data_IF_916168818148
#
_entry.id   IF_916168818148
#
_cell.length_a   1.000
_cell.length_b   1.000
_cell.length_c   1.000
_cell.angle_alpha   90.00
_cell.angle_beta   90.00
_cell.angle_gamma   90.00
#
_symmetry.space_group_name_H-M   'P 1'
#
loop_
_entity.id
_entity.type
_entity.pdbx_description
1 polymer ?
#
# COMPACT_ATOMS: atom_id res chain seq x y z
N UNK A 1 10.77 -3.27 -30.81
CA UNK A 1 11.71 -2.69 -29.95
C UNK A 1 11.73 -3.40 -28.47
N UNK A 2 12.14 -4.29 -28.41
CA UNK A 2 12.07 -4.97 -26.88
C UNK A 2 13.25 -5.38 -26.60
N UNK A 3 14.73 -4.49 -26.98
CA UNK A 3 16.14 -4.87 -26.66
C UNK A 3 16.27 -3.95 -25.42
N UNK A 4 15.15 -2.93 -24.71
CA UNK A 4 16.32 -1.90 -23.82
C UNK A 4 16.13 -1.93 -22.57
N UNK A 5 14.58 -2.99 -22.20
CA UNK A 5 15.02 -3.50 -20.61
C UNK A 5 15.69 -4.59 -20.21
N UNK A 6 16.53 -5.75 -21.12
CA UNK A 6 16.95 -6.34 -20.99
C UNK A 6 18.20 -6.39 -21.01
N UNK A 7 19.04 -4.74 -21.06
CA UNK A 7 20.68 -4.58 -21.23
C UNK A 7 20.32 -3.99 -19.91
N UNK A 8 19.09 -3.23 -19.57
CA UNK A 8 19.97 -2.30 -18.02
C UNK A 8 19.44 -3.37 -16.83
N UNK A 9 18.92 -4.17 -17.09
CA UNK A 9 18.93 -5.39 -15.84
C UNK A 9 20.66 -6.06 -15.90
N UNK A 10 21.03 -6.27 -17.13
CA UNK A 10 22.14 -6.92 -17.06
C UNK A 10 23.43 -6.20 -16.59
N UNK A 11 23.49 -4.77 -17.18
CA UNK A 11 24.47 -3.52 -16.45
C UNK A 11 24.10 -3.39 -14.91
N UNK A 12 23.01 -3.97 -14.27
CA UNK A 12 22.59 -3.55 -13.10
C UNK A 12 22.85 -4.90 -12.32
N UNK A 13 23.70 -5.68 -12.47
CA UNK A 13 24.03 -7.16 -12.09
C UNK A 13 25.58 -6.99 -12.25
N UNK A 14 26.07 -6.29 -12.88
CA UNK A 14 27.75 -5.68 -13.14
C UNK A 14 28.55 -4.84 -12.32
N UNK A 15 27.34 -3.27 -12.11
CA UNK A 15 27.38 -2.62 -11.02
C UNK A 15 28.25 -3.22 -9.84
N UNK A 16 28.88 -2.52 -9.49
CA UNK A 16 29.96 -2.69 -8.10
C UNK A 16 28.66 -2.16 -7.13
N UNK A 17 27.86 -2.93 -6.07
CA UNK A 17 27.19 -2.42 -5.19
C UNK A 17 27.89 -1.30 -4.13
N UNK A 18 26.73 -0.24 -4.42
CA UNK A 18 27.01 0.86 -3.71
C UNK A 18 26.86 0.10 -1.90
N UNK A 19 28.32 0.21 -0.87
CA UNK A 19 28.46 -0.43 0.23
C UNK A 19 27.36 -0.28 1.45
N UNK A 20 26.80 1.09 1.18
CA UNK A 20 25.68 1.74 2.48
C UNK A 20 24.94 1.75 2.05
N UNK A 21 24.36 0.90 0.66
CA UNK A 21 22.75 0.95 0.49
C UNK A 21 22.04 -0.33 1.17
N UNK A 22 20.54 0.96 1.95
CA UNK A 22 20.03 -0.70 2.50
C UNK A 22 19.35 -1.50 1.76
N UNK A 23 19.44 -1.78 0.19
CA UNK A 23 19.14 -2.54 -0.27
C UNK A 23 20.22 -3.45 -1.31
N UNK A 24 21.41 -3.64 0.07
CA UNK A 24 22.76 -4.39 -0.62
C UNK A 24 22.16 -6.06 0.23
N UNK A 25 20.71 -6.40 -0.30
CA UNK A 25 21.49 -7.36 0.82
C UNK A 25 21.40 -8.95 -0.46
N UNK A 26 21.95 -9.44 -0.36
CA UNK A 26 21.56 -11.20 -1.22
C UNK A 26 20.07 -11.24 -1.68
N UNK A 27 20.39 -11.21 -3.38
CA UNK A 27 19.00 -11.13 -3.84
C UNK A 27 18.14 -12.10 -4.07
N UNK A 28 16.79 -12.64 -3.01
CA UNK A 28 16.44 -14.10 -2.96
C UNK A 28 16.45 -14.79 -4.52
N UNK A 29 16.45 -15.75 -4.44
CA UNK A 29 16.13 -17.08 -5.89
C UNK A 29 14.99 -16.46 -6.13
N UNK A 30 14.87 -15.91 -7.30
CA UNK A 30 13.05 -15.71 -7.76
C UNK A 30 12.58 -17.55 -8.33
N UNK A 31 11.55 -17.83 -7.88
CA UNK A 31 10.75 -18.97 -7.77
C UNK A 31 10.02 -19.07 -8.82
N UNK A 32 8.84 -18.02 -8.35
CA UNK A 32 8.04 -17.30 -9.35
C UNK A 32 7.98 -15.84 -10.21
N UNK A 33 6.63 -14.93 -10.85
CA UNK A 33 6.67 -14.03 -11.09
C UNK A 33 6.22 -13.32 -10.17
N UNK A 34 6.02 -13.48 -9.41
CA UNK A 34 6.09 -12.38 -8.34
C UNK A 34 7.54 -12.03 -7.54
N UNK A 35 8.59 -13.31 -7.40
CA UNK A 35 9.79 -12.94 -6.95
C UNK A 35 10.45 -12.22 -8.31
N UNK A 36 10.33 -12.16 -9.50
CA UNK A 36 10.68 -12.00 -10.64
C UNK A 36 10.59 -10.39 -10.43
N UNK A 37 9.03 -10.06 -9.93
CA UNK A 37 8.85 -8.42 -10.07
C UNK A 37 9.72 -7.63 -9.14
N UNK A 38 9.83 -8.49 -7.69
CA UNK A 38 10.55 -7.53 -6.24
C UNK A 38 11.85 -8.10 -6.47
N UNK A 39 12.35 -8.84 -7.09
CA UNK A 39 14.08 -9.08 -7.72
C UNK A 39 14.29 -7.75 -8.87
N UNK A 40 13.09 -7.54 -9.32
CA UNK A 40 13.11 -6.49 -10.45
C UNK A 40 13.10 -5.39 -10.00
N UNK A 41 12.24 -4.73 -8.99
CA UNK A 41 11.85 -3.51 -8.21
C UNK A 41 13.43 -3.25 -7.53
N UNK A 42 13.89 -4.43 -6.93
CA UNK A 42 15.21 -4.10 -6.39
C UNK A 42 16.72 -3.75 -7.03
N UNK A 43 16.45 -4.59 -8.56
CA UNK A 43 17.75 -3.94 -9.40
C UNK A 43 17.35 -2.69 -9.57
N UNK A 44 16.53 -2.16 -10.03
CA UNK A 44 15.90 -0.80 -10.64
C UNK A 44 16.44 0.30 -9.42
N UNK A 45 16.21 0.19 -8.33
CA UNK A 45 16.59 0.97 -7.03
C UNK A 45 18.29 0.65 -6.87
N UNK A 46 18.58 -0.56 -7.11
CA UNK A 46 20.20 -0.10 -7.02
C UNK A 46 21.11 0.45 -8.28
N UNK A 47 20.12 -0.33 -8.87
CA UNK A 47 20.98 0.55 -10.63
C UNK A 47 20.35 2.29 -10.69
N UNK A 48 19.57 2.80 -10.09
CA UNK A 48 19.24 4.45 -10.13
C UNK A 48 20.62 4.66 -8.72
N UNK A 49 20.26 4.11 -7.82
CA UNK A 49 21.63 4.04 -6.71
C UNK A 49 22.78 5.15 -7.36
N UNK A 50 23.23 3.51 -8.34
CA UNK A 50 24.67 3.33 -8.54
C UNK A 50 24.93 4.69 -9.54
N UNK A 51 23.99 4.95 -10.30
CA UNK A 51 23.69 6.14 -11.10
C UNK A 51 24.06 7.85 -10.60
N UNK A 52 23.52 7.55 -9.72
CA UNK A 52 23.32 8.93 -8.55
C UNK A 52 24.63 9.19 -8.48
N UNK A 53 25.28 10.69 -8.00
CA UNK A 53 26.19 11.16 -7.73
C UNK A 53 26.27 11.13 -6.09
N UNK A 54 27.43 10.94 -5.19
CA UNK A 54 27.19 10.50 -3.66
C UNK A 54 26.68 11.86 -3.05
N UNK A 55 26.29 13.27 -3.82
CA UNK A 55 25.51 13.92 -3.18
C UNK A 55 24.20 13.93 -2.89
N UNK A 56 23.63 13.05 -4.03
CA UNK A 56 22.38 12.74 -4.41
C UNK A 56 22.07 11.27 -3.62
N UNK A 57 22.88 11.19 -2.73
CA UNK A 57 22.33 9.49 -2.81
C UNK A 57 22.36 9.79 -0.33
N UNK A 58 21.29 8.93 -0.47
CA UNK A 58 20.58 8.80 1.19
C UNK A 58 21.24 7.91 1.77
N UNK A 59 21.90 6.90 0.95
CA UNK A 59 22.70 5.52 2.04
C UNK A 59 23.94 6.15 2.20
N UNK A 60 24.28 7.66 1.88
CA UNK A 60 25.91 8.09 1.97
C UNK A 60 25.46 8.87 2.89
N UNK A 61 24.28 9.26 3.56
CA UNK A 61 24.40 10.44 5.15
C UNK A 61 25.15 9.73 5.91
N UNK A 62 25.82 9.77 6.70
CA UNK A 62 26.59 8.92 7.63
C UNK A 62 25.93 9.15 9.13
N UNK A 63 24.92 10.72 9.23
CA UNK A 63 23.91 10.83 10.15
C UNK A 63 23.01 10.16 9.62
N UNK A 64 22.16 8.96 9.82
CA UNK A 64 21.16 9.25 9.95
C UNK A 64 20.82 10.23 10.38
N UNK A 65 19.45 11.24 9.86
CA UNK A 65 18.93 12.19 10.74
C UNK A 65 18.31 11.40 11.86
N UNK A 66 18.97 12.33 12.46
CA UNK A 66 19.12 12.01 14.31
C UNK A 66 17.07 11.30 14.17
N UNK A 67 16.11 10.75 14.86
CA UNK A 67 15.07 10.71 15.02
C UNK A 67 14.67 11.64 15.10
N UNK A 68 13.85 12.80 14.62
CA UNK A 68 13.39 13.99 15.14
C UNK A 68 12.35 13.99 15.73
N UNK A 69 12.45 13.70 17.04
CA UNK A 69 11.64 13.76 17.92
C UNK A 69 10.44 13.17 17.30
N UNK A 70 8.88 12.98 18.16
CA UNK A 70 8.00 12.67 17.54
C UNK A 70 7.45 12.84 16.18
N UNK A 71 7.06 12.24 15.38
CA UNK A 71 6.78 12.73 14.22
C UNK A 71 6.00 13.70 14.11
N UNK A 72 5.52 14.95 13.06
CA UNK A 72 5.08 15.26 13.12
C UNK A 72 3.69 15.33 12.33
N UNK A 73 2.89 16.00 12.72
CA UNK A 73 1.48 15.74 11.98
C UNK A 73 1.38 16.06 10.84
N UNK A 74 2.19 16.73 9.80
CA UNK A 74 1.66 16.20 8.54
C UNK A 74 2.42 14.90 7.83
N UNK A 75 3.62 14.54 8.62
CA UNK A 75 4.56 13.34 8.07
C UNK A 75 3.40 12.25 8.58
N UNK A 76 2.91 12.33 9.67
CA UNK A 76 1.49 10.96 9.79
C UNK A 76 0.78 10.98 9.04
N UNK A 77 0.14 11.90 8.21
CA UNK A 77 -0.39 12.08 7.42
C UNK A 77 -0.14 11.49 5.81
N UNK A 78 1.16 11.95 5.56
CA UNK A 78 2.09 11.36 4.81
C UNK A 78 2.11 9.83 4.44
N UNK A 79 2.64 9.59 5.74
CA UNK A 79 3.12 7.89 6.09
C UNK A 79 1.49 7.10 5.89
N UNK A 80 0.68 7.87 6.29
CA UNK A 80 -1.13 7.03 5.92
C UNK A 80 -1.33 7.36 4.56
N UNK A 81 -0.65 8.05 3.77
CA UNK A 81 -0.63 7.89 2.45
C UNK A 81 -0.20 6.46 1.87
N UNK A 82 1.11 6.66 2.01
CA UNK A 82 1.93 5.30 1.97
C UNK A 82 1.19 4.28 1.79
N UNK A 83 0.61 3.75 3.22
CA UNK A 83 -0.12 2.67 3.48
C UNK A 83 -1.68 2.51 2.66
N UNK A 84 -2.12 3.73 2.29
CA UNK A 84 -3.35 3.50 1.16
C UNK A 84 -2.90 3.12 -0.46
N UNK A 85 -1.85 4.23 -0.93
CA UNK A 85 -0.96 3.46 -1.80
C UNK A 85 -0.54 1.72 -1.77
N UNK A 86 -0.05 1.19 -0.70
CA UNK A 86 0.26 0.18 -0.41
C UNK A 86 -1.29 -0.63 -0.41
N UNK A 87 -2.22 -0.48 0.19
CA UNK A 87 -3.48 -1.30 0.00
C UNK A 87 -4.11 -1.14 -1.43
N UNK A 88 -4.13 -0.01 -2.23
CA UNK A 88 -4.47 0.13 -3.76
C UNK A 88 -3.48 -1.10 -4.74
N UNK A 89 -2.12 -1.36 -4.29
CA UNK A 89 -1.62 -2.66 -4.76
C UNK A 89 -2.21 -4.05 -4.90
N UNK A 90 -2.48 -4.07 -3.05
CA UNK A 90 -3.19 -5.34 -2.75
C UNK A 90 -4.70 -5.12 -3.85
N UNK A 91 -5.13 -4.11 -3.75
CA UNK A 91 -6.86 -4.25 -4.54
C UNK A 91 -6.51 -4.80 -5.78
N UNK A 92 -5.20 -4.36 -6.61
CA UNK A 92 -4.87 -4.77 -8.00
C UNK A 92 -4.89 -5.75 -7.98
N UNK A 93 -4.28 -6.76 -6.88
CA UNK A 93 -3.44 -8.10 -6.54
C UNK A 93 -5.06 -9.18 -6.71
N UNK A 94 -5.91 -8.57 -5.78
CA UNK A 94 -7.22 -9.67 -5.76
C UNK A 94 -8.33 -8.81 -6.97
N UNK A 95 -8.17 -7.90 -7.69
CA UNK A 95 -8.96 -8.24 -8.53
C UNK A 95 -8.25 -9.48 -9.93
N UNK A 96 -7.04 -9.38 -9.85
CA UNK A 96 -6.37 -10.60 -10.80
C UNK A 96 -6.71 -12.14 -10.01
N UNK A 97 -6.85 -12.28 -8.81
CA UNK A 97 -7.52 -13.01 -8.01
C UNK A 97 -8.97 -13.72 -8.29
N UNK A 98 -9.65 -12.60 -8.67
CA UNK A 98 -11.18 -12.67 -8.82
C UNK A 98 -11.23 -13.34 -10.47
N UNK A 99 -10.91 -12.44 -11.30
CA UNK A 99 -10.48 -13.07 -12.45
C UNK A 99 -9.82 -15.02 -12.88
N UNK A 100 -8.78 -15.20 -12.08
CA UNK A 100 -8.68 -16.58 -11.52
C UNK A 100 -9.94 -17.42 -10.80
N UNK A 101 -10.50 -16.97 -10.03
CA UNK A 101 -11.85 -17.66 -9.48
C UNK A 101 -12.81 -17.70 -10.27
N UNK A 102 -12.52 -17.04 -11.65
CA UNK A 102 -14.27 -17.29 -13.14
C UNK A 102 -13.09 -18.90 -13.52
N UNK A 103 -11.72 -18.58 -13.50
CA UNK A 103 -11.52 -19.96 -14.19
C UNK A 103 -11.58 -21.20 -13.07
N UNK A 104 -11.49 -20.92 -12.50
CA UNK A 104 -11.48 -21.89 -11.04
C UNK A 104 -11.96 -23.56 -11.26
N UNK A 105 -13.13 -23.22 -11.56
CA UNK A 105 -14.18 -24.43 -11.53
C UNK A 105 -14.07 -25.67 -12.67
N UNK A 106 -12.78 -25.52 -13.44
CA UNK A 106 -12.21 -25.71 -14.87
C UNK A 106 -11.34 -27.11 -14.53
N UNK A 107 -11.30 -27.94 -14.62
CA UNK A 107 -11.10 -29.03 -14.64
C UNK A 107 -9.15 -29.57 -14.78
N UNK A 108 -8.77 -28.18 -15.73
CA UNK A 108 -7.41 -27.83 -16.38
C UNK A 108 -6.99 -26.35 -15.53
N UNK A 109 -7.71 -25.99 -14.10
CA UNK A 109 -7.56 -24.71 -13.64
C UNK A 109 -5.97 -24.93 -13.18
N UNK A 110 -5.24 -23.67 -13.64
CA UNK A 110 -3.92 -23.82 -13.08
C UNK A 110 -3.88 -23.56 -10.75
N UNK A 111 -5.29 -23.16 -10.44
CA UNK A 111 -5.20 -22.98 -8.90
C UNK A 111 -6.98 -23.59 -8.55
N UNK A 112 -6.48 -24.78 -8.00
CA UNK A 112 -7.98 -25.09 -7.19
C UNK A 112 -8.89 -24.36 -6.28
N UNK A 113 -9.62 -24.77 -5.98
CA UNK A 113 -10.54 -23.98 -4.86
C UNK A 113 -9.74 -23.98 -3.57
N UNK A 114 -8.87 -24.73 -2.83
CA UNK A 114 -7.98 -24.74 -1.84
C UNK A 114 -6.92 -23.65 -1.67
N UNK A 115 -6.50 -23.72 -3.02
CA UNK A 115 -5.31 -22.94 -3.59
C UNK A 115 -5.70 -21.48 -3.59
N UNK A 116 -7.30 -20.96 -4.04
CA UNK A 116 -7.81 -19.92 -4.12
C UNK A 116 -8.31 -19.56 -3.12
N UNK A 117 -8.26 -20.05 -1.88
CA UNK A 117 -8.85 -20.01 -0.21
C UNK A 117 -7.53 -19.38 0.59
N UNK A 118 -6.51 -19.95 0.25
CA UNK A 118 -5.07 -19.26 0.80
C UNK A 118 -4.93 -18.01 -0.27
N UNK A 119 -4.74 -18.04 -1.04
CA UNK A 119 -4.46 -16.63 -1.84
C UNK A 119 -5.40 -15.18 -1.50
N UNK A 120 -6.62 -15.93 -1.46
CA UNK A 120 -7.38 -14.87 -0.48
C UNK A 120 -7.36 -14.14 1.00
N UNK A 121 -7.19 -15.30 2.18
CA UNK A 121 -6.41 -15.48 3.07
C UNK A 121 -5.04 -14.55 2.77
N UNK A 122 -4.10 -14.91 1.91
CA UNK A 122 -2.80 -14.14 2.10
C UNK A 122 -3.18 -12.77 1.84
N UNK A 123 -3.96 -12.27 0.54
CA UNK A 123 -4.46 -11.09 0.34
C UNK A 123 -5.89 -9.89 1.77
N UNK A 124 -6.37 -11.17 2.24
CA UNK A 124 -6.99 -10.63 3.27
C UNK A 124 -5.95 -9.75 4.08
N UNK A 125 -5.20 -10.76 4.70
CA UNK A 125 -3.99 -10.39 5.88
C UNK A 125 -3.22 -9.10 5.41
N UNK A 126 -2.76 -9.23 4.10
CA UNK A 126 -1.98 -7.98 3.68
C UNK A 126 -2.64 -6.87 3.65
N UNK A 127 -4.40 -6.37 3.46
CA UNK A 127 -4.86 -5.48 3.59
C UNK A 127 -5.33 -5.13 5.09
N UNK A 128 -5.66 -5.99 6.06
CA UNK A 128 -5.64 -5.92 7.42
C UNK A 128 -4.35 -5.31 8.05
N UNK A 129 -3.40 -5.77 7.11
CA UNK A 129 -2.32 -5.00 8.28
C UNK A 129 -1.92 -3.74 7.66
N UNK A 130 -2.23 -2.92 6.65
CA UNK A 130 -2.10 -1.79 6.06
C UNK A 130 -3.53 -1.17 6.52
N UNK A 131 -4.92 -1.55 7.19
CA UNK A 131 -5.66 -0.65 7.86
C UNK A 131 -5.43 -0.64 8.68
N UNK A 132 -5.00 -1.90 9.79
CA UNK A 132 -4.14 -1.60 10.95
C UNK A 132 -3.25 -0.21 10.92
N UNK A 133 -2.34 -0.19 10.55
CA UNK A 133 -1.41 1.04 10.11
C UNK A 133 -2.01 2.59 9.74
N UNK A 134 -2.94 2.26 8.80
CA UNK A 134 -3.75 3.20 8.59
C UNK A 134 -4.46 4.16 10.05
N UNK A 135 -5.19 3.11 10.56
CA UNK A 135 -6.07 3.64 11.33
C UNK A 135 -5.29 3.80 12.66
N UNK A 136 -3.88 3.31 12.89
CA UNK A 136 -2.97 3.88 14.14
C UNK A 136 -2.93 5.51 13.48
N UNK A 137 -2.49 5.84 12.13
CA UNK A 137 -1.91 6.76 12.03
C UNK A 137 -3.03 7.92 12.31
N UNK A 138 -4.36 7.35 11.28
CA UNK A 138 -5.24 8.58 11.71
C UNK A 138 -5.90 8.56 13.39
N UNK A 139 -5.54 7.58 14.01
CA UNK A 139 -5.58 8.02 15.40
C UNK A 139 -5.29 8.79 16.27
N UNK A 140 -3.18 8.96 16.08
CA UNK A 140 -2.76 9.43 16.20
C UNK A 140 -2.64 11.05 15.96
N UNK A 141 -3.46 11.17 14.53
CA UNK A 141 -3.09 12.63 13.96
C UNK A 141 -4.37 13.18 14.61
N UNK A 142 -5.72 12.55 15.11
CA UNK A 142 -6.93 12.59 15.84
C UNK A 142 -6.39 13.36 16.98
N UNK A 143 -5.69 12.46 17.93
CA UNK A 143 -5.11 12.79 19.08
C UNK A 143 -4.46 13.81 19.10
N UNK A 144 -3.50 14.23 18.33
CA UNK A 144 -2.35 15.11 18.39
C UNK A 144 -3.17 16.22 17.76
N UNK A 145 -4.12 16.48 16.87
CA UNK A 145 -5.41 17.52 16.46
C UNK A 145 -6.04 17.92 17.60
N UNK A 146 -6.40 17.29 18.50
CA UNK A 146 -6.97 17.63 19.58
C UNK A 146 -6.40 17.96 20.83
N UNK A 147 -5.41 17.60 21.05
CA UNK A 147 -4.26 18.77 21.85
C UNK A 147 -3.79 19.97 21.21
N UNK A 148 -3.52 20.09 19.76
CA UNK A 148 -2.86 21.45 19.31
C UNK A 148 -3.94 22.54 18.87
N UNK A 149 -5.34 22.68 19.70
CA UNK A 149 -6.20 23.65 19.10
C UNK A 149 -5.92 24.02 17.61
N UNK A 150 -5.65 23.04 17.08
CA UNK A 150 -6.04 23.06 15.29
C UNK A 150 -7.25 23.37 15.07
N UNK A 151 -7.47 24.37 14.02
CA UNK A 151 -8.59 24.60 12.97
C UNK A 151 -9.57 23.74 13.23
N UNK A 152 -10.24 24.36 12.67
CA UNK A 152 -12.17 22.87 12.65
C UNK A 152 -11.90 22.30 11.49
N UNK A 153 -11.42 23.00 10.38
CA UNK A 153 -11.26 22.13 9.49
C UNK A 153 -10.54 20.99 9.27
N UNK A 154 -9.07 20.50 9.89
CA UNK A 154 -8.57 19.52 10.37
C UNK A 154 -8.59 18.49 11.13
N UNK A 155 -9.85 19.00 11.97
CA UNK A 155 -10.78 18.28 13.22
C UNK A 155 -11.39 17.28 12.00
N UNK A 156 -12.48 18.04 11.20
CA UNK A 156 -13.25 17.79 10.47
C UNK A 156 -12.87 16.79 9.31
N UNK A 157 -12.22 16.45 8.77
CA UNK A 157 -11.08 16.20 8.01
C UNK A 157 -10.46 14.67 8.57
N UNK A 158 -10.10 15.13 10.08
CA UNK A 158 -9.64 13.42 10.08
C UNK A 158 -10.63 13.10 10.96
N UNK A 159 -12.14 13.01 11.42
CA UNK A 159 -12.75 12.45 11.34
C UNK A 159 -13.62 11.92 10.18
N UNK A 160 -13.71 12.47 9.23
CA UNK A 160 -14.21 11.83 7.95
C UNK A 160 -13.33 11.12 7.36
N UNK A 161 -11.90 11.06 7.69
CA UNK A 161 -10.66 9.92 7.52
C UNK A 161 -10.84 8.62 8.31
N UNK A 162 -11.14 8.82 9.37
CA UNK A 162 -12.18 7.80 10.56
C UNK A 162 -13.06 6.75 9.99
N UNK A 163 -13.62 7.63 9.49
CA UNK A 163 -15.03 7.16 8.89
C UNK A 163 -14.73 6.36 7.43
N UNK A 164 -14.29 6.99 6.73
CA UNK A 164 -13.78 6.11 5.68
C UNK A 164 -12.53 4.58 5.64
N UNK A 165 -12.03 4.89 7.05
CA UNK A 165 -11.27 4.10 7.73
C UNK A 165 -11.94 2.57 8.30
N UNK A 166 -13.30 3.37 8.49
CA UNK A 166 -14.17 2.06 9.12
C UNK A 166 -14.76 1.66 7.81
N UNK A 167 -15.25 1.89 6.96
CA UNK A 167 -15.67 1.63 6.26
C UNK A 167 -15.20 0.56 4.87
N UNK A 168 -13.67 0.67 4.81
CA UNK A 168 -12.60 0.03 4.44
C UNK A 168 -12.63 -1.13 4.93
N UNK A 169 -12.82 -1.35 6.59
CA UNK A 169 -12.28 -1.78 7.50
C UNK A 169 -14.04 -3.11 7.40
N UNK A 170 -14.67 -2.67 7.38
CA UNK A 170 -16.62 -3.47 6.80
C UNK A 170 -16.08 -3.91 5.40
N UNK A 171 -15.53 -3.56 4.30
CA UNK A 171 -15.66 -4.30 3.19
C UNK A 171 -14.53 -5.40 3.61
N UNK A 172 -13.08 -4.87 3.91
CA UNK A 172 -12.22 -5.76 3.96
C UNK A 172 -12.96 -7.21 5.43
N UNK A 173 -13.29 -6.91 6.30
CA UNK A 173 -14.43 -8.23 7.07
C UNK A 173 -15.15 -8.70 5.76
N UNK A 174 -15.99 -8.19 5.01
CA UNK A 174 -16.66 -8.92 4.13
C UNK A 174 -15.70 -10.07 3.15
N UNK A 175 -14.55 -9.25 2.78
CA UNK A 175 -13.38 -10.42 2.02
C UNK A 175 -13.28 -11.25 2.86
N UNK A 176 -12.80 -11.32 4.17
CA UNK A 176 -12.21 -12.14 5.06
C UNK A 176 -13.57 -13.32 5.07
N UNK A 177 -14.90 -13.26 5.34
CA UNK A 177 -15.87 -14.00 5.64
C UNK A 177 -15.98 -14.75 3.80
N UNK A 178 -15.74 -13.92 2.76
CA UNK A 178 -15.64 -14.86 1.65
C UNK A 178 -14.46 -15.63 1.11
N UNK A 179 -13.14 -15.47 2.02
CA UNK A 179 -12.24 -16.08 2.26
C UNK A 179 -12.17 -17.45 2.67
N UNK A 180 -12.89 -17.13 4.35
CA UNK A 180 -12.94 -18.48 4.98
C UNK A 180 -14.48 -19.75 4.15
N UNK A 181 -15.09 -18.84 3.37
CA UNK A 181 -15.96 -19.91 2.60
C UNK A 181 -15.45 -20.57 0.97
N UNK A 182 -14.70 -20.38 0.99
CA UNK A 182 -14.00 -20.60 -0.69
C UNK A 182 -13.98 -22.11 -0.43
N UNK A 183 -13.11 -22.95 0.32
CA UNK A 183 -12.94 -24.07 1.11
C UNK A 183 -14.41 -24.86 1.34
N UNK A 184 -14.98 -24.55 2.14
CA UNK A 184 -16.15 -25.32 1.96
C UNK A 184 -17.10 -25.33 1.38
N UNK A 185 -17.29 -24.28 -0.06
CA UNK A 185 -18.10 -23.81 -0.88
C UNK A 185 -17.70 -24.38 -2.25
N UNK A 186 -16.93 -24.91 -2.00
CA UNK A 186 -16.29 -25.71 -3.23
C UNK A 186 -17.61 -26.47 -4.43
N UNK A 187 -18.54 -27.42 -4.15
CA UNK A 187 -19.37 -27.84 -4.64
C UNK A 187 -20.45 -26.99 -4.88
N UNK A 188 -20.84 -26.05 -4.34
CA UNK A 188 -22.23 -25.27 -4.48
C UNK A 188 -21.61 -23.73 -4.92
N UNK A 189 -20.28 -23.17 -4.65
CA UNK A 189 -20.22 -21.71 -5.43
C UNK A 189 -19.62 -22.06 -6.87
N UNK A 190 -19.76 -21.48 -7.67
CA UNK A 190 -19.44 -21.68 -9.29
C UNK A 190 -17.94 -20.14 -9.03
N UNK A 191 -17.18 -20.80 -9.94
CA UNK A 191 -15.79 -19.96 -9.81
C UNK A 191 -16.36 -18.20 -10.25
N UNK A 192 -17.86 -18.33 -11.29
CA UNK A 192 -18.09 -17.09 -11.71
C UNK A 192 -18.74 -16.29 -10.78
N UNK A 193 -19.44 -16.48 -10.21
CA UNK A 193 -20.01 -16.19 -8.80
C UNK A 193 -18.97 -15.86 -7.77
N UNK A 194 -18.37 -16.42 -7.48
CA UNK A 194 -16.99 -15.79 -6.35
C UNK A 194 -16.33 -14.92 -7.13
N UNK A 195 -15.68 -15.05 -8.72
CA UNK A 195 -15.33 -13.83 -9.49
C UNK A 195 -15.92 -12.60 -8.89
N UNK A 196 -17.57 -12.53 -9.46
CA UNK A 196 -17.97 -11.49 -9.53
C UNK A 196 -18.23 -10.77 -7.63
N UNK A 197 -17.93 -11.59 -6.96
CA UNK A 197 -17.92 -11.12 -4.86
C UNK A 197 -16.87 -10.78 -4.90
N UNK A 198 -15.39 -10.71 -5.20
CA UNK A 198 -14.64 -10.93 -5.04
C UNK A 198 -13.80 -9.43 -5.92
N UNK A 199 -14.77 -8.96 -7.15
CA UNK A 199 -14.62 -7.80 -7.77
C UNK A 199 -15.23 -6.30 -6.92
N UNK A 200 -16.74 -7.10 -6.88
CA UNK A 200 -17.38 -6.19 -6.00
C UNK A 200 -16.91 -5.42 -4.52
N UNK A 201 -16.63 -6.51 -3.86
CA UNK A 201 -16.05 -5.70 -3.05
C UNK A 201 -13.96 -5.20 -2.84
N UNK A 202 -13.35 -5.49 -3.91
CA UNK A 202 -12.43 -5.01 -4.13
C UNK A 202 -12.49 -3.48 -4.71
N UNK A 203 -13.51 -3.43 -5.71
CA UNK A 203 -13.92 -2.31 -6.39
C UNK A 203 -14.45 -1.36 -4.98
N UNK A 204 -15.48 -1.68 -4.40
CA UNK A 204 -16.54 -1.11 -3.24
C UNK A 204 -15.17 -0.56 -2.05
N UNK A 205 -13.93 -1.37 -1.66
CA UNK A 205 -12.86 -0.89 -1.23
C UNK A 205 -11.44 0.36 -1.88
N UNK A 206 -11.33 0.03 -3.25
CA UNK A 206 -11.02 0.63 -4.07
C UNK A 206 -11.27 2.28 -4.19
N UNK A 207 -12.62 2.54 -3.83
CA UNK A 207 -13.77 3.62 -3.94
C UNK A 207 -13.33 4.30 -2.75
N UNK A 208 -13.49 3.48 -1.54
CA UNK A 208 -12.93 4.24 -0.27
C UNK A 208 -11.21 4.54 -0.20
N UNK A 209 -11.05 3.54 -0.68
CA UNK A 209 -9.67 4.06 -0.71
C UNK A 209 -9.38 5.76 -1.21
N UNK A 210 -10.08 5.64 -2.48
CA UNK A 210 -9.64 7.13 -3.30
C UNK A 210 -9.92 8.31 -2.23
N UNK A 211 -11.38 8.27 -1.83
CA UNK A 211 -12.18 8.95 -1.17
C UNK A 211 -11.09 9.08 0.03
N UNK A 212 -10.44 8.32 0.94
CA UNK A 212 -9.72 8.07 1.97
C UNK A 212 -8.08 9.44 1.25
N UNK A 213 -7.71 9.03 0.47
CA UNK A 213 -6.82 9.41 -0.27
C UNK A 213 -6.84 11.42 -0.28
N UNK A 214 -8.22 11.61 -1.23
CA UNK A 214 -8.44 12.94 -1.10
C UNK A 214 -8.65 13.47 0.19
N UNK A 215 -9.22 13.44 1.68
CA UNK A 215 -9.27 13.30 2.52
C UNK A 215 -7.92 13.64 3.42
N UNK A 216 -6.74 12.84 3.21
CA UNK A 216 -5.59 12.74 3.97
C UNK A 216 -4.88 14.17 2.81
N UNK A 217 -5.06 14.39 1.55
CA UNK A 217 -4.50 15.78 1.06
C UNK A 217 -4.92 16.40 1.43
N UNK A 218 -6.23 16.56 1.79
CA UNK A 218 -6.92 18.01 2.27
C UNK A 218 -6.47 18.57 3.66
N UNK A 219 -6.23 17.40 4.50
CA UNK A 219 -5.97 17.45 5.63
C UNK A 219 -4.46 17.38 5.92
N UNK A 220 -3.48 16.97 4.83
CA UNK A 220 -2.30 17.16 5.20
C UNK A 220 -2.24 18.79 4.30
N UNK A 221 -2.90 19.32 3.14
CA UNK A 221 -2.62 21.12 3.31
C UNK A 221 -3.31 21.67 4.03
N UNK A 222 -4.50 21.45 4.94
CA UNK A 222 -5.10 21.85 6.23
C UNK A 222 -3.75 22.37 7.47
N UNK A 223 -3.04 20.91 7.39
CA UNK A 223 -2.27 21.38 7.92
C UNK A 223 -0.57 21.67 8.54
N UNK A 224 -0.40 22.35 6.83
CA UNK A 224 0.55 22.77 6.45
C UNK A 224 0.40 24.06 5.75
N UNK A 225 -0.79 24.35 5.76
CA UNK A 225 -1.54 26.09 5.50
C UNK A 225 -0.47 26.75 6.47
N UNK A 226 0.51 27.66 6.57
CA UNK A 226 0.74 28.69 7.23
C UNK A 226 -0.69 29.55 8.15
N UNK A 227 -0.75 29.55 8.97
CA UNK A 227 -1.76 30.60 10.07
C UNK A 227 -1.64 31.93 9.04
N UNK A 228 -2.82 32.42 8.19
CA UNK A 228 -2.32 33.65 7.54
C UNK A 228 -2.35 35.05 8.62
N UNK A 229 -0.90 35.35 8.73
CA UNK A 229 -0.75 36.38 10.49
C UNK A 229 -1.86 37.66 9.79
N UNK A 230 -3.47 37.55 10.64
CA UNK A 230 -4.35 38.53 10.72
C UNK A 230 -3.34 39.62 11.05
N UNK A 231 -3.48 40.89 10.29
CA UNK A 231 -3.21 42.17 10.65
C UNK A 231 -2.79 42.64 11.68
N UNK A 232 -1.47 43.13 11.83
CA UNK A 232 -0.96 44.19 12.67
C UNK A 232 -1.44 45.23 12.07
N UNK A 233 -2.26 46.08 13.32
CA UNK A 233 -2.79 47.04 13.25
C UNK A 233 -1.66 48.46 12.84
N UNK A 234 -1.59 48.82 11.84
CA UNK A 234 -1.00 50.49 11.49
C UNK A 234 -1.70 51.66 12.14
#
# INVERSE_FOLDING_TARGET
>A
MHTTTHNAAREAVQAKPCQNCRDNFPLPKAEDVFDQHVVHGYLVRRSACTASSDTAKPCLVKEAPQPQGLPTLPQLVLEAQDFTESLRTVLRACHAVAALAAGATHPHATVNMDGLGELLHLHNDAMEQRLDAIGTLIDAVRTAISARQTGDRARHLAMDATDQHHHMRQAQLAFAAVADMVPCAADTLTGENLGAALLLLADAMAERTAAMDDMLDALHAALTAAPAHEGQPA
#
